data_IF_546897945168
#
_entry.id   IF_546897945168
#
_cell.length_a   1.000
_cell.length_b   1.000
_cell.length_c   1.000
_cell.angle_alpha   90.00
_cell.angle_beta   90.00
_cell.angle_gamma   90.00
#
_symmetry.space_group_name_H-M   'P 1'
#
loop_
_entity.id
_entity.type
_entity.pdbx_description
1 polymer ?
#
# COMPACT_ATOMS: atom_id res chain seq x y z
N UNK A 1 -18.94 -12.47 -20.55
CA UNK A 1 -18.91 -11.06 -20.04
C UNK A 1 -19.48 -10.93 -18.77
N UNK A 2 -18.44 -11.10 -17.47
CA UNK A 2 -18.90 -10.84 -16.51
C UNK A 2 -19.00 -9.74 -16.23
N UNK A 3 -20.63 -9.22 -15.63
CA UNK A 3 -21.08 -7.57 -14.96
C UNK A 3 -20.64 -7.22 -14.07
N UNK A 4 -20.85 -5.69 -13.52
CA UNK A 4 -20.74 -5.36 -12.63
C UNK A 4 -18.92 -4.87 -11.57
N UNK A 5 -17.75 -4.29 -12.40
CA UNK A 5 -17.49 -3.55 -11.35
C UNK A 5 -18.25 -2.12 -11.08
N UNK A 6 -18.92 -2.01 -10.20
CA UNK A 6 -19.76 -1.23 -9.28
C UNK A 6 -18.55 -0.10 -8.88
N UNK A 7 -18.65 0.89 -9.22
CA UNK A 7 -17.46 2.01 -9.27
C UNK A 7 -17.51 2.07 -7.95
N UNK A 8 -16.63 1.59 -7.25
CA UNK A 8 -16.06 2.21 -6.03
C UNK A 8 -15.30 2.54 -6.01
N UNK A 9 -15.70 4.27 -5.84
CA UNK A 9 -15.19 5.13 -6.43
C UNK A 9 -13.97 5.73 -5.65
N UNK A 10 -13.48 5.31 -4.71
CA UNK A 10 -12.25 5.41 -3.75
C UNK A 10 -12.08 4.29 -2.60
N UNK A 11 -11.76 3.07 -3.67
CA UNK A 11 -11.72 1.92 -2.59
C UNK A 11 -10.42 2.36 -1.47
N UNK A 12 -10.85 1.41 -0.15
CA UNK A 12 -9.81 1.30 0.81
C UNK A 12 -8.34 0.84 0.20
N UNK A 13 -7.13 1.91 0.04
CA UNK A 13 -5.57 1.40 0.00
C UNK A 13 -5.08 0.43 0.38
N UNK A 14 -4.17 -0.32 0.04
CA UNK A 14 -4.17 -1.28 0.08
C UNK A 14 -2.87 -1.69 0.81
N UNK A 15 -2.34 -2.30 1.73
CA UNK A 15 -0.96 -2.37 2.77
C UNK A 15 -0.17 -2.66 1.55
N UNK A 16 1.42 -2.07 1.82
CA UNK A 16 2.50 -2.80 0.72
C UNK A 16 2.74 -3.89 1.40
N UNK A 17 3.36 -5.38 0.38
CA UNK A 17 3.83 -6.41 0.95
C UNK A 17 5.28 -6.40 1.56
N UNK A 18 5.17 -6.83 2.98
CA UNK A 18 6.38 -6.53 3.55
C UNK A 18 7.37 -7.36 2.72
N UNK A 19 8.47 -6.98 2.79
CA UNK A 19 9.60 -7.50 2.01
C UNK A 19 10.15 -8.82 2.85
N UNK A 20 10.63 -9.71 2.15
CA UNK A 20 11.13 -11.20 2.83
C UNK A 20 13.16 -10.81 3.07
N UNK A 21 14.29 -11.32 3.64
CA UNK A 21 15.39 -11.54 3.21
C UNK A 21 15.80 -11.56 2.11
N UNK A 22 15.09 -12.92 1.42
CA UNK A 22 15.22 -13.26 0.34
C UNK A 22 14.95 -12.14 -1.03
N UNK A 23 14.40 -11.87 -0.59
CA UNK A 23 13.76 -10.43 -1.68
C UNK A 23 15.18 -9.06 -1.50
N UNK A 24 15.74 -9.40 -0.17
CA UNK A 24 17.15 -8.14 -0.25
C UNK A 24 18.07 -9.27 -0.98
N UNK A 25 18.92 -8.08 -1.84
CA UNK A 25 19.97 -8.47 -2.92
C UNK A 25 21.54 -8.80 -2.01
N UNK A 26 21.52 -8.58 -0.13
CA UNK A 26 22.64 -8.61 0.27
C UNK A 26 23.57 -8.16 0.13
N UNK A 27 24.04 -7.48 -1.44
CA UNK A 27 25.07 -6.74 -1.73
C UNK A 27 25.43 -5.53 -1.83
N UNK A 28 24.01 -4.73 -1.62
CA UNK A 28 24.41 -3.51 -1.36
C UNK A 28 23.94 -3.32 -3.05
N UNK A 29 22.58 -3.69 -3.52
CA UNK A 29 21.96 -3.02 -4.61
C UNK A 29 21.82 -1.37 -4.32
N UNK A 30 21.69 -0.88 -5.68
CA UNK A 30 21.47 0.08 -5.68
C UNK A 30 19.99 1.12 -5.04
N UNK A 31 19.41 0.22 -5.00
CA UNK A 31 18.66 0.50 -3.97
C UNK A 31 17.94 -0.91 -2.63
N UNK A 32 17.79 -0.58 -1.82
CA UNK A 32 17.35 -1.28 -0.53
C UNK A 32 15.85 -1.69 -0.69
N UNK A 33 15.48 -2.67 -0.80
CA UNK A 33 13.97 -3.44 -0.65
C UNK A 33 13.43 -2.83 0.20
N UNK A 34 14.18 -3.23 1.34
CA UNK A 34 13.41 -2.39 2.63
C UNK A 34 13.01 -0.79 2.50
N UNK A 35 14.53 -0.19 2.09
CA UNK A 35 13.88 1.48 2.18
C UNK A 35 12.36 1.51 1.24
N UNK A 36 12.56 0.98 0.08
CA UNK A 36 11.60 0.99 -0.74
C UNK A 36 9.84 0.51 -0.23
N UNK A 37 10.08 -0.23 0.54
CA UNK A 37 8.82 -0.94 1.49
C UNK A 37 8.68 0.16 2.35
N UNK A 38 9.68 0.65 3.03
CA UNK A 38 9.09 2.17 4.34
C UNK A 38 8.61 3.33 3.50
N UNK A 39 9.32 3.44 2.23
CA UNK A 39 8.76 4.79 1.53
C UNK A 39 7.61 4.39 1.06
N UNK A 40 7.28 3.29 0.61
CA UNK A 40 5.64 2.44 0.07
C UNK A 40 4.69 2.89 1.42
N UNK A 41 5.08 1.99 2.48
CA UNK A 41 4.24 2.23 3.07
C UNK A 41 3.70 3.60 4.44
N UNK A 42 5.09 4.40 4.16
CA UNK A 42 4.73 6.07 4.38
C UNK A 42 3.71 6.56 3.33
N UNK A 43 3.42 6.34 1.90
CA UNK A 43 2.63 6.51 1.55
C UNK A 43 1.26 6.25 1.23
N UNK A 44 1.34 4.82 1.62
CA UNK A 44 0.75 4.25 2.12
C UNK A 44 -0.25 4.46 3.77
N UNK A 45 0.12 4.86 4.39
CA UNK A 45 -0.25 5.50 5.67
C UNK A 45 -1.08 6.75 5.17
N UNK A 46 -0.27 7.55 4.67
CA UNK A 46 -0.98 8.64 4.03
C UNK A 46 -2.13 8.99 3.25
N UNK A 47 -2.22 8.15 2.37
CA UNK A 47 -3.77 7.85 1.52
C UNK A 47 -4.51 7.02 2.43
N UNK A 48 -4.32 6.03 3.49
CA UNK A 48 -5.33 5.60 4.36
C UNK A 48 -5.87 6.39 5.10
N UNK A 49 -5.11 7.41 5.94
CA UNK A 49 -5.76 8.61 6.84
C UNK A 49 -6.74 9.19 5.73
N UNK A 50 -6.33 9.72 4.47
CA UNK A 50 -7.07 10.85 3.71
C UNK A 50 -7.89 9.74 3.01
N UNK A 51 -8.37 8.58 3.11
CA UNK A 51 -9.18 7.49 2.81
C UNK A 51 -10.50 7.84 3.77
N UNK A 52 -9.93 7.05 5.63
CA UNK A 52 -10.25 7.15 6.32
C UNK A 52 -11.50 9.07 7.06
N UNK A 53 -11.19 9.89 6.25
CA UNK A 53 -11.04 10.78 6.52
C UNK A 53 -12.61 11.57 5.46
N UNK A 54 -12.41 10.73 4.59
CA UNK A 54 -13.54 10.60 3.84
C UNK A 54 -14.46 9.36 3.99
N UNK A 55 -14.09 8.91 4.38
CA UNK A 55 -15.21 7.63 4.91
C UNK A 55 -14.99 7.20 6.14
N UNK A 56 -15.66 8.00 6.96
CA UNK A 56 -16.02 7.97 8.86
C UNK A 56 -16.54 6.91 9.28
N UNK A 57 -17.65 5.94 8.66
CA UNK A 57 -18.65 5.01 8.82
C UNK A 57 -17.53 3.53 8.51
N UNK A 58 -16.15 3.48 7.68
CA UNK A 58 -15.83 2.37 8.01
C UNK A 58 -14.40 2.41 8.88
N UNK A 59 -14.57 1.25 9.46
CA UNK A 59 -13.49 0.96 10.15
C UNK A 59 -12.40 0.58 9.88
N UNK A 60 -11.24 1.14 10.49
CA UNK A 60 -9.96 1.04 10.33
C UNK A 60 -9.39 -0.77 10.39
#
# INVERSE_FOLDING_TARGET
>A
MNPVVERDSDPRPAAPREPELEDCCGTGCVMCVFDAYQIALENYQAALLAWQARHPDQPA
#
